data_IF_167500522668
#
_entry.id   IF_167500522668
#
_cell.length_a   1.000
_cell.length_b   1.000
_cell.length_c   1.000
_cell.angle_alpha   90.00
_cell.angle_beta   90.00
_cell.angle_gamma   90.00
#
_symmetry.space_group_name_H-M   'P 1'
#
loop_
_entity.id
_entity.type
_entity.pdbx_description
1 polymer ?
#
# COMPACT_ATOMS: atom_id res chain seq x y z
N UNK A 1 3.59 -8.32 19.28
CA UNK A 1 2.25 -7.91 19.27
C UNK A 1 2.22 -6.90 18.65
N UNK A 2 2.04 -6.71 17.40
CA UNK A 2 1.91 -5.17 16.56
C UNK A 2 0.72 -4.86 16.83
N UNK A 3 -0.52 -4.78 17.79
CA UNK A 3 -1.27 -4.05 17.63
C UNK A 3 -1.59 -2.48 17.64
N UNK A 4 -0.72 -1.77 19.14
CA UNK A 4 -0.81 -0.88 19.33
C UNK A 4 0.43 0.38 17.96
N UNK A 5 1.26 -0.58 17.71
CA UNK A 5 1.63 0.11 16.51
C UNK A 5 1.26 0.53 15.15
N UNK A 6 1.07 -0.86 15.03
CA UNK A 6 -0.52 -0.79 13.90
C UNK A 6 -1.75 0.39 14.08
N UNK A 7 -2.26 0.40 15.06
CA UNK A 7 -3.11 1.32 14.98
C UNK A 7 -2.45 2.66 15.37
N UNK A 8 -1.42 3.24 15.74
CA UNK A 8 -0.70 4.65 15.56
C UNK A 8 -0.58 4.64 14.06
N UNK A 9 0.27 4.19 13.53
CA UNK A 9 0.55 4.04 11.88
C UNK A 9 -0.74 4.41 11.23
N UNK A 10 -1.83 3.18 11.12
CA UNK A 10 -2.91 3.55 10.09
C UNK A 10 -3.47 4.59 11.06
N UNK A 11 -3.79 5.34 12.14
CA UNK A 11 -4.61 6.29 12.06
C UNK A 11 -3.40 7.77 11.66
N UNK A 12 -2.55 7.66 11.49
CA UNK A 12 -1.49 8.31 10.82
C UNK A 12 -1.90 8.48 9.59
N UNK A 13 -1.98 7.55 8.97
CA UNK A 13 -2.17 7.60 7.41
C UNK A 13 -3.53 7.70 7.19
N UNK A 14 -4.91 7.35 8.30
CA UNK A 14 -5.97 8.07 8.04
C UNK A 14 -6.04 9.61 7.86
N UNK A 15 -5.41 9.86 8.78
CA UNK A 15 -5.46 11.56 9.20
C UNK A 15 -4.69 12.22 8.16
N UNK A 16 -3.67 11.93 7.73
CA UNK A 16 -2.71 12.61 6.23
C UNK A 16 -3.87 12.43 5.21
N UNK A 17 -4.37 11.41 5.09
CA UNK A 17 -5.28 11.01 3.92
C UNK A 17 -6.49 12.26 3.98
N UNK A 18 -7.07 12.09 5.07
CA UNK A 18 -8.26 13.27 5.48
C UNK A 18 -7.80 14.60 5.36
N UNK A 19 -7.00 15.22 5.76
CA UNK A 19 -5.99 16.40 5.90
C UNK A 19 -4.92 17.15 4.73
N UNK A 20 -4.98 16.05 3.52
CA UNK A 20 -4.18 16.49 2.35
C UNK A 20 -5.54 17.34 1.68
N UNK A 21 -4.90 18.44 1.17
CA UNK A 21 -3.94 19.06 0.99
C UNK A 21 -3.41 19.79 2.11
N UNK A 22 -2.45 20.07 2.66
CA UNK A 22 -1.42 20.73 3.94
C UNK A 22 -0.97 22.04 3.29
N UNK A 23 -2.60 22.58 2.78
CA UNK A 23 -2.13 23.99 2.27
C UNK A 23 -3.41 24.69 1.67
N UNK A 24 -3.99 26.01 1.84
CA UNK A 24 -4.89 26.63 1.14
C UNK A 24 -6.20 26.63 2.23
N UNK A 25 -5.60 26.03 4.02
CA UNK A 25 -6.82 25.76 4.74
C UNK A 25 -7.53 27.44 4.47
N UNK A 26 -8.73 27.50 4.69
CA UNK A 26 -9.38 28.43 4.90
C UNK A 26 -10.66 28.14 5.46
N UNK A 27 -11.79 29.25 6.53
CA UNK A 27 -12.82 29.03 6.88
C UNK A 27 -13.33 29.37 5.77
N UNK A 28 -14.61 28.81 5.40
CA UNK A 28 -15.64 28.89 3.95
C UNK A 28 -16.70 29.65 4.08
N UNK A 29 -17.31 30.27 5.70
CA UNK A 29 -18.49 30.80 5.91
C UNK A 29 -19.45 30.24 6.11
N UNK A 30 -19.44 28.55 6.04
CA UNK A 30 -20.37 27.68 6.08
C UNK A 30 -20.24 27.20 8.14
N UNK A 31 -21.14 27.55 8.69
CA UNK A 31 -21.35 26.86 10.77
C UNK A 31 -20.66 25.74 10.82
N UNK A 32 -19.78 25.51 11.77
CA UNK A 32 -18.61 24.60 11.54
C UNK A 32 -19.46 23.43 12.22
N UNK A 33 -20.62 23.50 12.43
CA UNK A 33 -21.18 22.30 13.61
C UNK A 33 -22.15 22.24 12.69
N UNK A 34 -23.24 22.57 11.54
CA UNK A 34 -24.11 22.42 10.90
C UNK A 34 -23.35 21.08 10.13
N UNK A 35 -23.27 20.37 9.96
CA UNK A 35 -22.84 19.40 8.99
C UNK A 35 -22.89 17.77 9.12
N UNK A 36 -23.61 17.91 11.28
CA UNK A 36 -23.17 16.77 12.22
C UNK A 36 -24.91 16.83 11.67
N UNK A 37 -25.93 17.88 11.46
CA UNK A 37 -27.35 17.37 11.36
C UNK A 37 -27.83 17.76 10.08
N UNK A 38 -27.04 17.97 8.69
CA UNK A 38 -27.51 17.80 7.36
C UNK A 38 -28.45 16.42 7.38
N UNK A 39 -29.80 16.82 6.63
CA UNK A 39 -30.70 15.60 6.08
C UNK A 39 -29.14 14.43 5.27
N UNK A 40 -29.48 13.14 5.57
CA UNK A 40 -28.72 12.21 4.77
C UNK A 40 -29.14 12.35 2.98
N UNK A 41 -27.98 12.43 1.93
CA UNK A 41 -28.26 12.55 1.09
C UNK A 41 -29.36 11.58 0.15
N UNK A 42 -30.18 12.35 -0.41
CA UNK A 42 -31.01 10.91 -0.71
C UNK A 42 -30.64 10.27 -2.02
N UNK A 43 -29.31 10.77 -2.73
CA UNK A 43 -28.80 10.29 -3.81
C UNK A 43 -27.18 9.82 -3.04
N UNK A 44 -26.35 9.15 -2.69
CA UNK A 44 -25.55 8.46 -2.14
C UNK A 44 -24.66 7.93 -3.23
N UNK A 45 -23.16 8.12 -3.28
CA UNK A 45 -22.48 7.17 -3.81
C UNK A 45 -22.11 5.66 -3.39
N UNK A 46 -22.69 4.77 -3.67
CA UNK A 46 -22.60 3.72 -3.08
C UNK A 46 -20.70 3.41 -2.63
N UNK A 47 -20.28 3.67 -4.32
CA UNK A 47 -18.61 3.81 -3.92
C UNK A 47 -17.97 4.75 -2.93
N UNK A 48 -18.26 5.93 -2.88
CA UNK A 48 -17.59 6.68 -1.75
C UNK A 48 -17.66 6.19 -0.16
N UNK A 49 -18.94 5.47 0.20
CA UNK A 49 -19.42 4.83 1.32
C UNK A 49 -18.56 3.34 1.48
N UNK A 50 -18.33 2.76 0.47
CA UNK A 50 -17.92 1.62 0.59
C UNK A 50 -16.23 2.11 0.75
N UNK A 51 -15.80 2.55 0.19
CA UNK A 51 -14.20 3.50 0.51
C UNK A 51 -14.09 3.53 1.90
N UNK A 52 -15.32 4.43 2.83
CA UNK A 52 -14.78 5.19 3.68
C UNK A 52 -15.24 3.65 4.85
N UNK A 53 -15.87 2.86 4.61
CA UNK A 53 -16.41 1.87 5.26
C UNK A 53 -14.42 0.98 5.31
N UNK A 54 -13.97 0.62 4.39
CA UNK A 54 -13.02 -0.26 4.19
C UNK A 54 -11.60 0.44 4.66
N UNK A 55 -11.73 1.90 4.88
CA UNK A 55 -10.69 2.44 5.41
C UNK A 55 -10.73 2.54 6.52
N UNK A 56 -11.70 2.47 7.44
CA UNK A 56 -11.83 1.97 8.70
C UNK A 56 -11.75 0.75 9.66
N UNK A 57 -11.93 0.13 8.81
CA UNK A 57 -12.19 -1.59 9.47
C UNK A 57 -10.81 -1.48 10.03
N UNK A 58 -9.79 -1.46 9.47
CA UNK A 58 -8.24 -1.77 10.11
C UNK A 58 -8.05 -0.95 11.60
N UNK A 59 -8.83 0.45 11.44
CA UNK A 59 -8.56 1.06 12.86
C UNK A 59 -9.39 0.75 13.53
N UNK A 60 -10.60 0.20 13.20
CA UNK A 60 -11.31 -0.72 14.67
C UNK A 60 -10.71 -1.89 14.62
N UNK A 61 -10.45 -2.69 14.01
CA UNK A 61 -9.70 -4.17 13.88
C UNK A 61 -8.51 -3.89 15.32
N UNK A 62 -7.58 -3.14 15.14
CA UNK A 62 -6.09 -2.91 15.58
C UNK A 62 -6.83 -2.21 16.80
N UNK A 63 -7.80 -1.11 17.04
CA UNK A 63 -8.69 -0.41 18.45
C UNK A 63 -8.66 -2.37 19.32
N UNK A 64 -9.41 -2.90 19.01
CA UNK A 64 -10.61 -3.99 19.40
C UNK A 64 -9.43 -4.81 20.34
N UNK A 65 -8.14 -5.49 19.25
CA UNK A 65 -7.24 -6.32 19.71
C UNK A 65 -6.17 -5.50 20.85
N UNK A 66 -5.94 -3.99 20.92
CA UNK A 66 -5.34 -3.71 21.65
C UNK A 66 -6.37 -3.72 23.05
N UNK A 67 -7.41 -3.44 22.85
CA UNK A 67 -8.90 -3.29 23.99
C UNK A 67 -9.14 -5.04 24.40
N UNK A 68 -8.51 -5.88 23.86
CA UNK A 68 -8.91 -7.82 23.94
C UNK A 68 -9.13 -7.89 25.41
N UNK A 69 -8.92 -7.05 26.19
CA UNK A 69 -8.81 -7.72 27.31
C UNK A 69 -9.97 -7.32 28.59
N UNK A 70 -10.88 -6.32 27.49
CA UNK A 70 -12.15 -5.13 27.88
C UNK A 70 -13.49 -6.43 27.23
N UNK A 71 -14.30 -6.37 27.91
CA UNK A 71 -15.48 -7.26 27.67
C UNK A 71 -16.30 -5.83 26.91
N UNK A 72 -16.16 -4.80 26.74
CA UNK A 72 -16.33 -3.73 25.90
C UNK A 72 -15.43 -3.12 24.86
N UNK A 73 -14.45 -4.21 24.42
CA UNK A 73 -13.87 -3.84 23.51
C UNK A 73 -14.19 -3.08 21.97
N UNK A 74 -15.63 -4.24 21.70
CA UNK A 74 -16.64 -3.59 20.62
C UNK A 74 -16.85 -2.24 20.79
N UNK A 75 -17.25 -1.51 22.07
CA UNK A 75 -18.55 -0.25 22.22
C UNK A 75 -16.84 0.25 21.99
N UNK A 76 -15.48 0.12 22.80
CA UNK A 76 -14.72 1.56 22.85
C UNK A 76 -13.98 1.70 21.41
N UNK A 77 -13.78 0.24 20.98
CA UNK A 77 -12.98 0.53 19.69
C UNK A 77 -14.33 1.35 18.58
N UNK A 78 -15.19 1.28 18.12
CA UNK A 78 -16.29 1.37 17.51
C UNK A 78 -16.12 3.50 17.80
N UNK A 79 -16.50 3.35 19.41
CA UNK A 79 -16.38 4.67 19.79
C UNK A 79 -15.31 5.96 19.37
N UNK A 80 -13.81 5.38 19.33
CA UNK A 80 -12.79 5.94 19.28
C UNK A 80 -12.75 5.79 17.56
N UNK A 81 -12.94 4.62 17.00
CA UNK A 81 -13.28 5.50 15.43
C UNK A 81 -14.69 6.67 14.91
N UNK A 82 -15.58 6.45 15.79
CA UNK A 82 -16.42 7.21 15.01
C UNK A 82 -15.99 8.88 15.54
N UNK A 83 -15.08 8.96 16.98
CA UNK A 83 -14.44 10.24 17.52
C UNK A 83 -13.49 11.05 16.45
N UNK A 84 -12.52 9.77 15.91
CA UNK A 84 -11.67 10.41 15.62
C UNK A 84 -12.42 10.75 13.91
N UNK A 85 -13.42 9.88 13.04
CA UNK A 85 -14.10 10.32 12.33
C UNK A 85 -14.56 11.38 12.19
N UNK A 86 -15.47 11.96 13.41
CA UNK A 86 -15.84 13.89 14.19
C UNK A 86 -14.71 14.09 13.71
N UNK A 87 -13.71 14.24 14.28
CA UNK A 87 -12.36 15.14 14.37
C UNK A 87 -12.07 15.25 12.74
N UNK A 88 -11.87 14.21 12.44
CA UNK A 88 -11.23 14.68 10.33
C UNK A 88 -12.30 14.94 10.03
N UNK A 89 -13.51 15.07 9.90
CA UNK A 89 -14.77 15.66 9.01
C UNK A 89 -14.82 17.42 10.09
N UNK A 90 -14.71 17.49 11.26
CA UNK A 90 -14.63 18.63 11.88
C UNK A 90 -13.46 19.82 11.34
N UNK A 91 -12.32 19.31 11.14
CA UNK A 91 -11.04 19.46 10.48
C UNK A 91 -11.29 19.93 8.74
N UNK A 92 -11.75 19.33 8.41
CA UNK A 92 -12.35 19.31 6.98
C UNK A 92 -13.01 19.97 6.65
N UNK A 93 -13.96 20.78 7.56
CA UNK A 93 -14.70 22.26 7.17
C UNK A 93 -13.96 23.50 6.87
N UNK A 94 -12.64 23.22 7.26
CA UNK A 94 -11.52 24.06 6.76
C UNK A 94 -10.57 23.91 5.49
N UNK A 95 -10.87 22.94 5.20
CA UNK A 95 -10.51 22.50 3.56
C UNK A 95 -11.16 22.91 2.32
N UNK A 96 -10.79 23.83 1.33
CA UNK A 96 -11.89 24.65 0.81
C UNK A 96 -12.53 23.60 -0.54
N UNK A 97 -11.78 22.33 -0.74
CA UNK A 97 -11.71 21.30 -1.87
C UNK A 97 -12.25 20.14 -0.98
N UNK A 98 -13.30 20.24 -0.05
CA UNK A 98 -13.62 18.71 1.31
C UNK A 98 -14.92 19.57 1.30
N UNK A 99 -16.32 18.84 1.58
CA UNK A 99 -17.60 19.55 2.25
C UNK A 99 -17.52 17.83 3.38
N UNK A 100 -17.63 18.86 4.43
CA UNK A 100 -17.70 17.76 5.56
C UNK A 100 -18.91 17.07 5.74
N UNK A 101 -19.26 15.61 5.80
CA UNK A 101 -20.31 14.93 5.85
C UNK A 101 -20.63 13.81 7.56
N UNK A 102 -21.94 13.88 7.72
CA UNK A 102 -22.52 13.13 8.59
C UNK A 102 -22.56 11.67 8.15
N UNK A 103 -22.61 11.31 7.12
CA UNK A 103 -22.99 10.11 5.98
C UNK A 103 -21.24 9.37 6.15
N UNK A 104 -20.57 9.89 5.68
CA UNK A 104 -19.10 9.94 6.25
C UNK A 104 -18.67 9.23 7.56
N UNK A 105 -19.51 10.55 8.62
CA UNK A 105 -19.37 9.74 9.97
C UNK A 105 -19.85 8.29 10.26
N UNK A 106 -21.09 8.46 9.54
CA UNK A 106 -21.69 6.77 9.45
C UNK A 106 -21.04 5.78 9.35
N UNK A 107 -20.23 5.98 7.84
CA UNK A 107 -19.69 4.97 6.91
C UNK A 107 -18.63 4.43 7.64
N UNK A 108 -17.77 5.40 8.62
CA UNK A 108 -16.42 5.29 8.76
C UNK A 108 -16.72 4.78 10.18
N UNK A 109 -17.73 5.25 11.08
CA UNK A 109 -18.28 4.68 12.44
C UNK A 109 -18.66 2.92 11.83
N UNK A 110 -19.63 2.74 11.08
CA UNK A 110 -19.62 1.44 10.76
C UNK A 110 -18.50 0.44 10.20
N UNK A 111 -17.45 0.87 9.25
CA UNK A 111 -16.33 0.26 8.82
C UNK A 111 -15.55 0.01 10.42
N UNK A 112 -15.57 1.22 11.35
CA UNK A 112 -14.66 1.08 12.54
C UNK A 112 -15.19 -0.06 13.59
N UNK A 113 -16.58 -0.42 13.54
CA UNK A 113 -17.63 -1.15 13.91
C UNK A 113 -17.33 -3.02 13.24
N UNK A 114 -17.16 -2.92 11.88
CA UNK A 114 -17.01 -3.89 11.39
C UNK A 114 -15.36 -4.74 12.06
N UNK A 115 -14.70 -3.72 11.95
CA UNK A 115 -13.50 -3.91 12.37
C UNK A 115 -13.06 -4.40 13.61
N UNK A 116 -13.79 -3.77 14.25
CA UNK A 116 -13.92 -4.00 15.70
C UNK A 116 -14.68 -5.40 16.01
N UNK A 117 -15.56 -6.03 15.09
CA UNK A 117 -16.05 -6.80 15.60
C UNK A 117 -15.06 -8.26 14.89
N UNK A 118 -14.49 -7.94 13.86
CA UNK A 118 -13.43 -8.60 13.06
C UNK A 118 -11.89 -8.77 14.39
N UNK A 119 -12.01 -7.54 14.95
CA UNK A 119 -10.57 -7.56 16.28
C UNK A 119 -11.08 -8.50 17.18
N UNK A 120 -12.34 -8.76 17.63
CA UNK A 120 -13.01 -9.42 18.75
C UNK A 120 -12.79 -10.58 18.71
N UNK A 121 -13.18 -11.37 17.60
CA UNK A 121 -13.67 -12.44 16.87
C UNK A 121 -11.74 -13.26 16.69
N UNK A 122 -10.74 -12.56 16.00
CA UNK A 122 -9.54 -12.66 16.49
C UNK A 122 -8.73 -12.48 17.87
N UNK A 123 -9.22 -11.83 18.66
CA UNK A 123 -8.71 -11.61 20.16
C UNK A 123 -9.15 -13.73 20.78
N UNK A 124 -10.07 -14.62 19.85
CA UNK A 124 -10.07 -15.54 20.49
C UNK A 124 -9.23 -16.63 21.03
N UNK A 125 -8.80 -17.31 21.86
CA UNK A 125 -7.72 -18.15 22.43
C UNK A 125 -7.26 -18.76 21.45
N UNK A 126 -8.05 -19.32 20.69
CA UNK A 126 -7.93 -20.62 19.35
C UNK A 126 -6.67 -19.84 18.36
N UNK A 127 -8.12 -18.54 17.66
CA UNK A 127 -7.40 -18.11 16.77
C UNK A 127 -6.00 -17.33 17.28
N UNK A 128 -5.83 -16.74 18.57
CA UNK A 128 -4.44 -16.61 18.34
C UNK A 128 -3.22 -17.27 18.63
N UNK A 129 -3.70 -18.72 19.08
CA UNK A 129 -2.70 -19.79 18.81
C UNK A 129 -2.46 -19.84 17.47
N UNK A 130 -3.60 -20.19 16.48
CA UNK A 130 -3.24 -20.33 15.18
C UNK A 130 -2.78 -19.48 14.61
N UNK A 131 -2.73 -18.27 14.78
CA UNK A 131 -1.99 -17.13 14.48
C UNK A 131 -0.43 -17.48 15.06
N UNK A 132 -0.46 -17.73 16.43
CA UNK A 132 1.12 -17.62 16.37
C UNK A 132 1.57 -19.42 16.15
N UNK A 133 1.39 -20.16 15.52
CA UNK A 133 1.48 -21.62 15.14
C UNK A 133 1.89 -20.91 14.13
N UNK A 134 0.95 -19.82 12.75
CA UNK A 134 1.10 -19.59 11.64
C UNK A 134 3.02 -18.91 11.50
N UNK A 135 2.72 -18.01 12.77
CA UNK A 135 3.82 -17.25 13.02
C UNK A 135 5.52 -18.10 12.47
N UNK A 136 5.16 -19.02 13.81
CA UNK A 136 5.95 -19.82 14.13
C UNK A 136 6.81 -20.76 12.76
N UNK A 137 5.42 -21.08 12.24
CA UNK A 137 5.81 -21.96 11.22
C UNK A 137 6.43 -21.26 9.88
N UNK A 138 6.23 -20.06 9.91
CA UNK A 138 6.30 -19.33 8.54
C UNK A 138 7.14 -18.29 8.71
N UNK A 139 7.03 -17.31 9.50
CA UNK A 139 8.06 -16.13 9.67
C UNK A 139 8.90 -16.55 10.35
N UNK A 140 10.36 -15.86 10.69
CA UNK A 140 11.46 -15.24 10.82
C UNK A 140 10.90 -15.10 12.32
N UNK A 141 11.42 -15.34 13.90
CA UNK A 141 11.60 -14.40 14.51
C UNK A 141 12.49 -13.26 14.73
N UNK A 142 11.95 -12.43 15.76
CA UNK A 142 12.61 -11.35 16.25
C UNK A 142 11.90 -10.08 15.99
N UNK A 143 11.50 -8.94 16.38
CA UNK A 143 11.14 -7.94 15.75
C UNK A 143 11.21 -7.07 14.79
N UNK A 144 12.42 -6.96 13.85
CA UNK A 144 12.87 -6.94 12.29
C UNK A 144 11.60 -7.86 11.69
N UNK A 145 11.53 -8.88 12.06
CA UNK A 145 10.47 -9.51 11.02
C UNK A 145 9.17 -8.71 11.21
N UNK A 146 8.50 -8.32 12.07
CA UNK A 146 7.46 -7.74 12.60
C UNK A 146 7.18 -6.26 11.88
N UNK A 147 8.62 -5.58 11.82
CA UNK A 147 8.76 -4.30 11.43
C UNK A 147 8.47 -4.56 9.87
N UNK A 148 9.08 -5.64 9.26
CA UNK A 148 8.99 -5.76 8.02
C UNK A 148 8.07 -6.87 7.13
N UNK A 149 7.20 -6.86 7.96
CA UNK A 149 5.31 -7.39 7.85
C UNK A 149 4.57 -6.46 7.55
N UNK A 150 5.12 -5.03 8.50
CA UNK A 150 4.25 -3.85 8.36
C UNK A 150 4.22 -2.89 7.32
N UNK A 151 5.99 -3.34 7.00
CA UNK A 151 6.23 -2.15 5.90
C UNK A 151 5.41 -3.41 4.18
N UNK A 152 5.84 -4.50 4.49
CA UNK A 152 5.06 -5.32 3.50
C UNK A 152 3.64 -4.75 3.39
N UNK A 153 3.08 -4.66 4.42
CA UNK A 153 1.63 -4.14 4.26
C UNK A 153 1.45 -2.61 3.40
N UNK A 154 2.30 -1.99 4.20
CA UNK A 154 2.14 -0.54 3.49
C UNK A 154 2.65 -0.95 2.01
N UNK A 155 3.67 -1.46 1.79
CA UNK A 155 3.22 -1.99 0.06
C UNK A 155 2.21 -2.51 -0.76
N UNK A 156 1.81 -3.46 -0.01
CA UNK A 156 0.16 -3.55 -0.93
C UNK A 156 -0.73 -2.67 -0.66
N UNK A 157 -0.80 -1.13 -0.16
CA UNK A 157 -1.88 -0.14 -0.39
C UNK A 157 -1.42 0.57 -1.46
N UNK A 158 0.15 0.35 -2.18
CA UNK A 158 0.17 0.80 -3.06
C UNK A 158 -0.32 -0.01 -4.44
N UNK A 159 -1.12 -0.37 -4.12
CA UNK A 159 -1.72 -1.71 -5.25
C UNK A 159 -2.98 -1.37 -5.24
N UNK A 160 -3.51 -0.79 -4.41
CA UNK A 160 -4.82 0.31 -4.59
C UNK A 160 -5.38 1.30 -5.63
N UNK A 161 -4.36 1.92 -5.89
CA UNK A 161 -4.36 2.76 -6.78
C UNK A 161 -3.69 2.17 -7.98
N UNK A 162 -4.67 2.25 -9.16
CA UNK A 162 -5.01 1.41 -10.83
C UNK A 162 -4.07 1.86 -11.19
N UNK A 163 -3.73 3.35 -11.05
CA UNK A 163 -3.13 4.22 -12.16
C UNK A 163 -1.79 4.45 -11.95
N UNK A 164 -1.39 3.18 -11.05
CA UNK A 164 0.38 2.80 -11.09
C UNK A 164 0.20 1.56 -11.49
N UNK A 165 1.24 1.23 -12.41
CA UNK A 165 1.04 -0.64 -12.87
C UNK A 165 1.56 -1.29 -11.90
N UNK A 166 1.37 -2.08 -11.81
CA UNK A 166 1.85 -3.23 -10.79
C UNK A 166 3.20 -3.02 -10.56
N UNK A 167 3.80 -2.88 -9.21
CA UNK A 167 4.82 -3.42 -8.79
C UNK A 167 5.62 -2.25 -9.49
N UNK A 168 4.86 -0.67 -9.76
CA UNK A 168 5.22 0.23 -9.74
C UNK A 168 5.93 0.56 -11.18
N UNK A 169 5.95 -0.72 -11.47
CA UNK A 169 7.09 -0.13 -13.28
C UNK A 169 6.31 0.73 -13.91
N UNK A 170 7.50 1.43 -14.03
CA UNK A 170 7.11 2.79 -15.74
C UNK A 170 6.91 2.35 -16.73
N UNK A 171 5.60 3.06 -17.23
CA UNK A 171 4.73 2.17 -18.40
C UNK A 171 5.13 3.66 -19.55
N UNK A 172 5.73 3.58 -20.54
CA UNK A 172 5.75 4.34 -21.86
C UNK A 172 5.59 5.60 -21.66
N UNK A 173 6.81 6.16 -21.46
CA UNK A 173 6.81 7.77 -22.49
C UNK A 173 6.84 6.80 -23.89
N UNK A 174 6.42 8.16 -24.74
CA UNK A 174 5.88 8.03 -26.31
C UNK A 174 7.41 8.66 -26.62
N UNK A 175 8.72 8.91 -26.00
CA UNK A 175 9.52 9.23 -26.19
C UNK A 175 10.75 9.60 -25.00
N UNK A 176 11.66 9.99 -24.74
CA UNK A 176 12.73 10.14 -24.01
C UNK A 176 11.89 11.84 -23.79
N UNK A 177 11.28 12.46 -22.42
CA UNK A 177 11.53 13.71 -22.26
C UNK A 177 12.42 14.63 -22.19
N UNK A 178 12.09 15.54 -23.25
CA UNK A 178 12.95 16.63 -22.96
C UNK A 178 13.46 16.89 -21.74
N UNK A 179 15.09 17.39 -21.01
CA UNK A 179 16.67 17.23 -21.96
C UNK A 179 17.38 15.90 -21.82
N UNK A 180 16.10 15.24 -21.91
CA UNK A 180 17.07 13.78 -21.51
C UNK A 180 17.18 12.89 -22.76
N UNK A 181 18.72 12.75 -23.43
CA UNK A 181 19.08 12.40 -24.16
C UNK A 181 18.85 10.20 -24.31
N UNK A 182 18.94 9.82 -24.91
CA UNK A 182 18.91 7.93 -24.79
C UNK A 182 20.84 7.49 -24.99
N UNK A 183 21.12 7.27 -23.86
CA UNK A 183 22.85 6.35 -23.68
C UNK A 183 23.15 5.78 -25.15
N UNK A 184 22.10 5.02 -25.56
CA UNK A 184 22.02 4.30 -26.61
C UNK A 184 22.01 4.43 -28.24
N UNK A 185 22.83 4.17 -29.40
CA UNK A 185 22.32 4.54 -30.20
C UNK A 185 20.92 4.21 -31.14
N UNK A 186 20.15 3.74 -30.25
CA UNK A 186 18.83 3.22 -30.41
C UNK A 186 17.84 3.43 -29.60
N UNK A 187 17.04 4.26 -29.17
CA UNK A 187 16.28 5.06 -27.99
C UNK A 187 15.34 3.97 -28.41
N UNK A 188 14.77 3.48 -28.64
CA UNK A 188 13.72 2.43 -28.86
C UNK A 188 13.97 1.09 -27.86
N UNK A 189 15.32 0.78 -28.44
CA UNK A 189 15.77 -0.60 -27.71
C UNK A 189 16.19 0.23 -26.18
N UNK A 190 16.56 1.34 -25.81
CA UNK A 190 17.06 1.62 -24.39
C UNK A 190 15.48 1.89 -24.01
N UNK A 191 14.42 2.21 -24.48
CA UNK A 191 13.38 2.58 -23.57
C UNK A 191 12.63 1.24 -23.11
N UNK A 192 13.01 -0.07 -24.14
CA UNK A 192 12.18 -1.44 -24.04
C UNK A 192 13.19 -1.84 -22.82
N UNK A 193 14.79 -1.72 -22.77
CA UNK A 193 15.35 -2.45 -21.76
C UNK A 193 15.10 -1.33 -20.42
N UNK A 194 14.76 -0.20 -20.58
CA UNK A 194 14.60 0.39 -19.25
C UNK A 194 13.17 -0.02 -18.75
N UNK A 195 11.68 -0.04 -19.60
CA UNK A 195 10.48 -0.70 -18.89
C UNK A 195 10.73 -2.23 -18.49
N UNK A 196 11.20 -2.83 -19.32
CA UNK A 196 11.25 -4.90 -19.05
C UNK A 196 12.72 -4.74 -17.97
N UNK A 197 13.39 -3.94 -17.78
CA UNK A 197 14.74 -3.99 -16.65
C UNK A 197 14.14 -3.63 -15.43
N UNK A 198 13.14 -2.44 -15.65
CA UNK A 198 12.33 -1.82 -14.35
C UNK A 198 11.32 -2.68 -13.88
N UNK A 199 10.59 -3.57 -14.63
CA UNK A 199 9.78 -4.97 -14.37
C UNK A 199 10.44 -5.53 -13.38
N UNK A 200 11.76 -6.02 -14.32
CA UNK A 200 12.58 -7.41 -13.11
C UNK A 200 13.32 -6.65 -12.24
N UNK A 201 13.70 -5.34 -11.88
CA UNK A 201 14.09 -5.14 -10.81
C UNK A 201 13.42 -4.85 -9.73
N UNK A 202 11.94 -4.08 -9.68
CA UNK A 202 10.63 -3.95 -8.98
C UNK A 202 10.11 -5.09 -8.28
N UNK A 203 10.00 -6.30 -9.13
CA UNK A 203 9.80 -8.24 -9.20
C UNK A 203 11.16 -8.38 -7.95
N UNK A 204 12.06 -8.47 -8.42
CA UNK A 204 13.32 -8.82 -7.53
C UNK A 204 13.21 -8.31 -6.48
N UNK A 205 12.97 -6.77 -6.15
CA UNK A 205 12.94 -6.03 -4.66
C UNK A 205 12.11 -7.28 -3.81
N UNK A 206 11.10 -6.62 -4.40
CA UNK A 206 9.35 -7.22 -3.39
C UNK A 206 9.81 -8.74 -3.18
N UNK A 207 10.09 -9.63 -3.96
CA UNK A 207 10.04 -11.24 -3.82
C UNK A 207 10.96 -11.24 -2.47
N UNK A 208 12.70 -10.53 -3.04
CA UNK A 208 13.41 -10.92 -1.66
C UNK A 208 13.07 -10.36 -0.79
N UNK A 209 12.61 -8.78 -0.96
CA UNK A 209 12.22 -8.70 0.66
C UNK A 209 10.89 -9.47 1.61
N UNK A 210 10.21 -9.91 0.80
CA UNK A 210 9.42 -11.26 1.45
C UNK A 210 10.43 -12.38 1.65
N UNK A 211 11.48 -12.76 1.00
CA UNK A 211 12.29 -13.87 1.01
C UNK A 211 12.63 -13.65 2.24
N UNK A 212 13.35 -12.84 2.78
CA UNK A 212 14.26 -12.45 4.27
C UNK A 212 13.56 -12.51 4.90
N UNK A 213 11.75 -12.53 5.45
CA UNK A 213 10.75 -12.30 6.43
C UNK A 213 10.33 -13.55 6.78
N UNK A 214 10.61 -14.82 5.42
CA UNK A 214 10.17 -16.12 5.60
C UNK A 214 11.27 -17.13 6.34
N UNK A 215 10.39 -18.01 7.04
CA UNK A 215 11.31 -19.29 8.21
C UNK A 215 12.43 -19.99 7.28
N UNK A 216 11.52 -20.74 6.84
CA UNK A 216 12.11 -22.03 5.89
C UNK A 216 12.50 -21.54 4.44
N UNK A 217 13.88 -21.74 3.67
CA UNK A 217 13.82 -21.64 2.48
C UNK A 217 12.79 -22.26 1.31
N UNK A 218 12.49 -23.49 2.00
CA UNK A 218 11.71 -24.35 1.14
C UNK A 218 10.16 -23.79 1.29
N UNK A 219 10.02 -22.84 2.17
CA UNK A 219 8.59 -22.02 1.89
C UNK A 219 8.50 -20.59 1.01
N UNK A 220 9.62 -20.44 1.04
CA UNK A 220 9.87 -18.54 -0.04
C UNK A 220 9.47 -18.64 -0.71
N UNK A 221 9.36 -19.86 -2.02
CA UNK A 221 8.49 -19.96 -3.53
C UNK A 221 7.37 -19.39 -3.01
N UNK A 222 6.31 -20.20 -2.52
CA UNK A 222 5.53 -20.06 -2.07
C UNK A 222 4.67 -18.91 -1.33
N UNK A 223 5.62 -18.31 -0.09
CA UNK A 223 5.11 -17.12 0.28
C UNK A 223 5.25 -15.78 -1.04
N UNK A 224 6.34 -15.77 -1.71
CA UNK A 224 6.44 -15.04 -2.72
C UNK A 224 5.60 -15.12 -3.53
N UNK A 225 4.86 -15.82 -4.51
CA UNK A 225 4.10 -16.19 -4.86
C UNK A 225 2.57 -15.67 -5.02
N UNK A 226 2.43 -16.14 -3.01
CA UNK A 226 0.85 -15.88 -2.59
C UNK A 226 1.02 -14.17 -2.33
N UNK A 227 2.35 -13.91 -2.11
CA UNK A 227 1.92 -12.42 -1.95
C UNK A 227 1.46 -11.50 -3.20
N UNK A 228 2.59 -11.73 -4.16
CA UNK A 228 2.51 -11.16 -5.94
C UNK A 228 1.20 -11.09 -5.99
N UNK A 229 0.30 -12.69 -5.88
CA UNK A 229 -0.72 -12.84 -6.43
C UNK A 229 -1.89 -12.60 -6.10
N UNK A 230 -1.45 -12.24 -4.44
CA UNK A 230 -2.71 -10.99 -3.82
C UNK A 230 -2.54 -10.05 -3.68
N UNK A 231 -1.37 -9.30 -4.43
CA UNK A 231 -1.42 -7.64 -4.49
C UNK A 231 -1.72 -8.04 -5.83
N UNK A 232 -1.80 -8.98 -6.85
CA UNK A 232 -2.73 -8.87 -8.66
C UNK A 232 -4.12 -8.88 -8.65
N UNK A 233 -4.45 -9.97 -7.72
CA UNK A 233 -5.79 -9.75 -6.85
C UNK A 233 -6.44 -7.98 -6.60
N UNK A 234 -6.10 -7.85 -5.46
CA UNK A 234 -6.30 -6.74 -5.21
C UNK A 234 -6.36 -5.59 -6.20
N UNK A 235 -4.98 -5.60 -6.86
CA UNK A 235 -4.42 -4.51 -8.27
C UNK A 235 -5.62 -4.53 -9.38
N UNK A 236 -6.40 -5.86 -9.94
CA UNK A 236 -7.49 -6.25 -10.31
C UNK A 236 -8.72 -5.76 -9.79
N UNK A 237 -8.91 -6.11 -9.04
CA UNK A 237 -10.14 -5.03 -8.10
C UNK A 237 -10.24 -4.11 -8.35
N UNK A 238 -9.49 -2.99 -7.74
CA UNK A 238 -9.10 -1.96 -8.04
C UNK A 238 -9.73 -1.33 -9.30
N UNK A 239 -8.41 -1.82 -10.56
CA UNK A 239 -8.58 -1.64 -11.54
C UNK A 239 -9.96 -1.60 -12.07
N UNK A 240 -10.52 -3.13 -12.06
CA UNK A 240 -12.02 -3.27 -12.56
C UNK A 240 -12.66 -2.27 -11.76
N UNK A 241 -13.31 -2.01 -10.26
CA UNK A 241 -13.62 -0.75 -10.35
C UNK A 241 -13.69 0.72 -10.45
N UNK A 242 -12.09 0.72 -10.90
CA UNK A 242 -12.14 2.20 -10.99
C UNK A 242 -11.33 2.95 -12.40
N UNK A 243 -10.90 1.69 -13.19
CA UNK A 243 -10.44 2.32 -14.61
C UNK A 243 -11.65 1.64 -15.92
N UNK A 244 -11.49 2.87 -16.50
CA UNK A 244 -12.08 2.34 -18.17
C UNK A 244 -11.89 1.21 -18.14
N UNK A 245 -12.98 0.35 -19.18
CA UNK A 245 -12.04 -0.97 -19.69
C UNK A 245 -10.89 -0.84 -20.49
N UNK A 246 -10.73 -0.24 -21.54
CA UNK A 246 -9.71 0.26 -22.28
C UNK A 246 -8.40 0.61 -21.61
N UNK A 247 -8.52 1.23 -20.49
CA UNK A 247 -7.40 1.57 -19.65
C UNK A 247 -6.95 0.27 -18.15
N UNK A 248 -7.62 -0.98 -18.63
CA UNK A 248 -7.47 -2.46 -17.06
C UNK A 248 -6.67 -2.89 -17.53
N UNK A 249 -5.97 -3.01 -19.13
CA UNK A 249 -4.71 -3.60 -19.09
C UNK A 249 -3.67 -2.79 -19.64
N UNK A 250 -3.66 -1.33 -19.55
CA UNK A 250 -2.94 -0.50 -20.18
C UNK A 250 -1.25 -0.43 -19.39
N UNK A 251 -1.37 -1.34 -18.28
CA UNK A 251 0.08 -1.41 -17.67
C UNK A 251 0.92 -2.45 -18.22
N UNK A 252 0.03 -3.45 -18.88
CA UNK A 252 0.79 -4.66 -19.38
C UNK A 252 1.23 -5.12 -20.89
N UNK A 253 2.45 -4.64 -21.24
CA UNK A 253 2.74 -5.15 -22.83
C UNK A 253 3.94 -6.25 -23.26
N UNK A 254 4.28 -6.38 -23.90
CA UNK A 254 5.55 -7.57 -24.18
C UNK A 254 6.70 -7.11 -23.58
N UNK A 255 7.29 -6.17 -23.11
CA UNK A 255 8.06 -5.93 -22.75
C UNK A 255 8.57 -5.96 -20.40
N UNK A 256 7.23 -5.97 -20.32
CA UNK A 256 6.95 -5.96 -18.93
C UNK A 256 6.61 -7.44 -18.77
N UNK A 257 6.15 -8.08 -19.83
CA UNK A 257 5.94 -9.79 -19.70
C UNK A 257 7.34 -10.40 -19.47
N UNK A 258 8.34 -9.90 -20.48
CA UNK A 258 9.84 -10.64 -20.73
C UNK A 258 10.49 -10.04 -19.47
N UNK A 259 10.26 -8.66 -19.08
CA UNK A 259 10.91 -8.24 -17.80
C UNK A 259 10.57 -9.40 -16.18
N UNK A 260 9.15 -9.82 -16.36
CA UNK A 260 8.59 -10.74 -15.61
C UNK A 260 9.18 -12.31 -15.64
N UNK A 261 9.30 -11.90 -16.61
CA UNK A 261 9.81 -13.92 -17.28
C UNK A 261 11.46 -13.99 -16.48
N UNK A 262 11.67 -12.52 -17.31
CA UNK A 262 13.91 -12.72 -16.78
C UNK A 262 13.78 -12.56 -15.05
N UNK A 263 13.05 -11.70 -14.95
CA UNK A 263 12.81 -11.35 -13.08
C UNK A 263 12.68 -13.00 -12.69
N UNK A 264 12.08 -13.54 -13.08
CA UNK A 264 11.61 -14.95 -12.17
C UNK A 264 12.72 -15.96 -12.45
N UNK A 265 13.29 -16.27 -13.58
CA UNK A 265 14.16 -16.94 -13.93
C UNK A 265 15.35 -16.43 -13.23
N UNK A 266 15.96 -14.98 -12.73
CA UNK A 266 16.42 -14.83 -11.98
C UNK A 266 16.51 -15.03 -10.53
N UNK A 267 15.05 -14.85 -9.97
CA UNK A 267 14.54 -15.29 -8.95
C UNK A 267 14.71 -16.77 -8.12
N UNK A 268 14.80 -17.56 -9.24
CA UNK A 268 14.79 -19.10 -9.09
C UNK A 268 16.30 -19.46 -8.64
N UNK A 269 17.46 -18.56 -9.36
CA UNK A 269 18.75 -18.74 -8.46
C UNK A 269 18.79 -17.63 -7.34
N UNK A 270 18.58 -16.42 -7.22
CA UNK A 270 18.66 -15.75 -5.89
C UNK A 270 17.95 -16.59 -4.45
N UNK A 271 16.98 -16.95 -4.57
CA UNK A 271 15.88 -17.41 -3.78
C UNK A 271 16.80 -18.98 -2.84
N UNK A 272 17.86 -19.04 -3.33
CA UNK A 272 18.78 -20.40 -2.97
C UNK A 272 20.16 -19.76 -2.12
N UNK A 273 20.06 -18.35 -2.53
CA UNK A 273 21.19 -18.47 -1.39
C UNK A 273 21.01 -17.85 0.05
N UNK A 274 21.67 -17.58 0.79
CA UNK A 274 21.79 -17.47 1.86
C UNK A 274 21.01 -16.24 2.91
N UNK A 275 20.37 -15.65 3.75
CA UNK A 275 19.12 -15.11 3.63
C UNK A 275 20.12 -13.38 3.24
N UNK A 276 21.56 -13.28 3.85
CA UNK A 276 22.47 -12.37 3.77
C UNK A 276 22.53 -11.54 1.80
N UNK A 277 22.81 -12.64 1.81
CA UNK A 277 22.63 -12.65 -0.21
C UNK A 277 21.57 -11.99 -0.61
N UNK A 278 20.59 -12.93 -0.33
CA UNK A 278 19.25 -11.73 -0.50
C UNK A 278 18.75 -11.13 -0.34
N UNK A 279 19.18 -10.56 0.84
CA UNK A 279 18.98 -9.45 1.40
C UNK A 279 19.98 -8.07 0.33
N UNK A 280 21.28 -8.51 0.38
CA UNK A 280 22.20 -7.62 -0.40
C UNK A 280 21.42 -7.88 -2.19
N UNK A 281 20.73 -9.01 -2.68
CA UNK A 281 20.72 -8.59 -3.81
C UNK A 281 19.02 -7.87 -4.36
N UNK A 282 18.33 -8.03 -3.21
CA UNK A 282 17.29 -7.07 -3.34
C UNK A 282 17.44 -5.70 -2.81
N UNK A 283 18.61 -5.29 -1.95
CA UNK A 283 19.19 -3.69 -1.79
C UNK A 283 19.31 -3.45 -3.38
N UNK A 284 20.49 -3.59 -4.12
CA UNK A 284 20.80 -4.09 -5.10
C UNK A 284 19.62 -3.43 -6.09
N UNK A 285 18.91 -4.10 -6.08
CA UNK A 285 17.82 -4.45 -6.99
C UNK A 285 17.05 -3.37 -7.47
N UNK A 286 16.27 -2.81 -5.65
CA UNK A 286 15.36 -1.86 -5.22
C UNK A 286 16.59 -0.71 -5.18
N UNK A 287 17.76 -0.25 -5.32
CA UNK A 287 18.01 0.77 -5.25
C UNK A 287 18.87 1.08 -6.78
N UNK A 288 18.80 0.26 -7.56
CA UNK A 288 19.47 0.30 -9.12
C UNK A 288 17.25 0.48 -9.88
N UNK A 289 16.63 0.26 -9.33
CA UNK A 289 15.25 0.29 -9.71
C UNK A 289 15.26 1.97 -9.28
N UNK A 290 14.99 2.62 -8.40
CA UNK A 290 14.52 3.60 -7.97
C UNK A 290 16.30 4.84 -9.04
N UNK A 291 16.99 4.42 -8.40
CA UNK A 291 17.95 5.47 -8.93
C UNK A 291 18.00 5.68 -10.98
N UNK A 292 17.28 4.37 -11.17
CA UNK A 292 16.93 4.18 -12.64
C UNK A 292 16.06 5.34 -13.00
N UNK A 293 15.15 5.43 -11.97
CA UNK A 293 13.83 5.92 -12.07
C UNK A 293 13.90 7.60 -11.79
N UNK A 294 15.31 7.63 -10.54
CA UNK A 294 15.47 9.17 -11.09
C UNK A 294 16.37 9.55 -11.96
N UNK A 295 16.90 9.13 -12.47
CA UNK A 295 17.75 9.71 -13.79
C UNK A 295 17.49 9.35 -14.81
N UNK A 296 16.25 8.30 -15.54
CA UNK A 296 15.31 9.04 -16.39
C UNK A 296 13.89 8.68 -15.78
N UNK A 297 13.51 9.96 -15.55
CA UNK A 297 12.18 10.02 -15.12
C UNK A 297 11.17 9.74 -16.61
N UNK A 298 11.06 8.48 -16.91
CA UNK A 298 9.85 8.08 -18.15
C UNK A 298 8.60 8.22 -17.42
N UNK A 299 8.34 9.27 -16.74
CA UNK A 299 6.95 9.69 -16.25
C UNK A 299 5.98 10.01 -17.46
N UNK A 300 5.64 9.17 -18.15
CA UNK A 300 4.26 10.10 -18.49
C UNK A 300 3.53 10.97 -18.28
N UNK A 301 3.94 12.09 -18.53
CA UNK A 301 3.03 13.78 -18.34
C UNK A 301 1.75 13.01 -18.16
N UNK A 302 1.21 13.67 -16.75
CA UNK A 302 0.45 13.47 -16.39
C UNK A 302 -0.92 13.99 -17.23
N UNK A 303 -1.32 13.35 -18.15
CA UNK A 303 -2.82 13.52 -19.00
C UNK A 303 -3.63 13.50 -17.43
N UNK A 304 -4.72 14.44 -17.46
CA UNK A 304 -5.45 14.81 -16.40
C UNK A 304 -5.78 13.63 -15.36
N UNK A 305 -5.43 13.32 -14.62
CA UNK A 305 -5.55 11.57 -13.97
C UNK A 305 -6.93 11.59 -13.97
N UNK A 306 -8.10 11.91 -13.72
CA UNK A 306 -9.22 12.29 -13.73
C UNK A 306 -9.77 11.30 -15.34
N UNK A 307 -9.06 11.78 -15.99
CA UNK A 307 -9.78 11.01 -17.75
C UNK A 307 -9.64 9.66 -17.87
N UNK A 308 -8.56 8.83 -17.17
CA UNK A 308 -8.38 7.56 -16.85
C UNK A 308 -9.68 6.86 -16.50
N UNK A 309 -9.93 7.53 -15.00
CA UNK A 309 -11.15 6.73 -13.81
C UNK A 309 -12.20 6.81 -14.84
N UNK A 310 -13.45 6.08 -14.53
CA UNK A 310 -14.89 5.85 -14.66
C UNK A 310 -15.35 7.20 -13.96
N UNK A 311 -14.77 7.78 -13.12
CA UNK A 311 -15.33 8.57 -11.76
C UNK A 311 -14.52 9.63 -11.62
N UNK A 312 -15.86 10.74 -12.01
CA UNK A 312 -14.67 12.06 -11.24
C UNK A 312 -15.65 12.30 -9.80
N UNK A 313 -14.20 12.18 -9.21
CA UNK A 313 -14.46 12.16 -7.49
C UNK A 313 -13.16 12.70 -6.97
N UNK A 314 -13.44 13.89 -5.92
CA UNK A 314 -12.27 14.15 -5.72
C UNK A 314 -11.78 13.06 -4.44
N UNK A 315 -12.68 12.85 -3.45
CA UNK A 315 -11.64 11.38 -3.11
C UNK A 315 -10.62 10.46 -3.20
N UNK A 316 -11.15 10.50 -4.38
CA UNK A 316 -9.65 9.26 -5.75
C UNK A 316 -8.47 10.00 -5.43
N UNK A 317 -8.70 11.03 -6.06
CA UNK A 317 -7.31 12.15 -5.97
C UNK A 317 -6.41 11.88 -4.88
N UNK A 318 -7.07 12.26 -3.06
CA UNK A 318 -6.43 11.94 -1.85
C UNK A 318 -6.03 10.45 -1.87
N UNK A 319 -6.72 9.67 -2.22
CA UNK A 319 -6.58 8.32 -1.92
C UNK A 319 -5.53 7.76 -3.05
N UNK A 320 -4.65 8.22 -4.14
CA UNK A 320 -3.95 8.11 -5.00
C UNK A 320 -2.79 8.88 -4.57
N UNK A 321 -3.16 9.89 -3.93
CA UNK A 321 -1.80 11.24 -3.83
C UNK A 321 -1.19 10.04 -2.32
N UNK A 322 -1.99 9.34 -1.47
CA UNK A 322 -1.20 8.23 -0.64
C UNK A 322 -0.54 7.32 -1.11
N UNK A 323 -1.15 6.46 -2.12
CA UNK A 323 -0.63 5.23 -3.01
C UNK A 323 0.65 5.92 -3.66
N UNK A 324 0.85 7.04 -3.88
CA UNK A 324 1.78 7.26 -4.98
C UNK A 324 3.23 7.95 -3.51
N UNK A 325 2.68 8.73 -2.44
CA UNK A 325 3.36 8.88 -1.68
C UNK A 325 4.31 7.77 -0.29
N UNK A 326 3.33 6.62 -0.43
CA UNK A 326 3.86 5.46 -0.34
C UNK A 326 5.13 4.73 -0.84
N UNK A 327 4.18 4.59 -2.29
CA UNK A 327 5.39 4.14 -3.27
C UNK A 327 6.46 4.87 -3.16
N UNK A 328 6.49 6.12 -3.05
CA UNK A 328 7.71 7.05 -3.02
C UNK A 328 9.08 6.65 -1.92
N UNK A 329 8.29 6.45 -0.46
CA UNK A 329 8.76 6.09 0.76
C UNK A 329 9.60 4.67 0.91
N UNK A 330 8.46 3.89 0.42
CA UNK A 330 8.41 2.32 0.49
C UNK A 330 9.96 1.67 0.19
N UNK A 331 10.30 2.22 -1.34
CA UNK A 331 11.66 1.62 -1.65
C UNK A 331 12.89 2.20 -0.34
N UNK A 332 12.89 3.43 0.16
CA UNK A 332 13.80 3.28 0.78
C UNK A 332 13.54 2.82 2.20
N UNK A 333 12.63 2.32 2.94
CA UNK A 333 12.33 1.52 4.40
C UNK A 333 12.58 0.17 3.93
N UNK A 334 12.40 0.09 2.81
CA UNK A 334 13.06 -1.66 2.24
C UNK A 334 14.47 -1.52 1.99
N UNK A 335 15.66 -1.01 1.46
CA UNK A 335 16.72 -0.81 1.44
C UNK A 335 17.04 -0.55 3.09
N UNK A 336 16.51 0.23 3.78
CA UNK A 336 16.76 0.12 5.50
C UNK A 336 16.34 -1.22 5.86
N UNK A 337 15.58 -1.62 5.40
CA UNK A 337 15.37 -3.34 5.92
C UNK A 337 16.41 -4.50 5.36
N UNK A 338 16.79 -4.18 4.29
CA UNK A 338 17.88 -4.57 3.81
C UNK A 338 19.49 -4.71 4.30
N UNK A 339 19.83 -3.45 4.41
CA UNK A 339 20.92 -3.12 5.25
C UNK A 339 20.80 -3.84 6.75
N UNK A 340 19.89 -4.09 7.05
CA UNK A 340 19.80 -4.37 8.69
C UNK A 340 19.99 -5.69 8.81
N UNK A 341 19.54 -6.65 7.59
CA UNK A 341 20.00 -7.98 7.58
C UNK A 341 21.25 -8.49 6.68
N UNK A 342 21.94 -7.55 6.13
CA UNK A 342 23.31 -7.62 5.55
C UNK A 342 24.46 -7.49 6.75
N UNK A 343 24.10 -6.08 7.77
CA UNK A 343 24.86 -6.10 8.61
C UNK A 343 24.71 -6.97 9.72
N UNK A 344 23.60 -7.80 10.27
CA UNK A 344 23.56 -8.35 11.07
C UNK A 344 24.06 -9.99 10.93
N UNK A 345 25.38 -10.15 12.01
CA UNK A 345 25.51 -11.47 12.38
C UNK A 345 24.87 -12.81 11.50
N UNK A 346 25.69 -13.86 11.31
CA UNK A 346 24.88 -14.86 10.46
C UNK A 346 24.37 -15.72 11.77
N UNK A 347 25.27 -15.52 12.53
CA UNK A 347 24.90 -16.91 14.11
C UNK A 347 23.86 -15.91 14.65
N UNK A 348 23.32 -14.76 14.51
CA UNK A 348 22.33 -14.01 14.78
C UNK A 348 20.73 -14.70 13.96
N UNK A 349 21.22 -14.86 12.87
CA UNK A 349 20.05 -15.37 11.94
C UNK A 349 19.97 -16.76 11.64
N UNK A 350 20.56 -17.77 12.42
CA UNK A 350 20.13 -19.43 12.19
C UNK A 350 18.97 -19.60 13.57
N UNK A 351 17.64 -19.84 13.01
CA UNK A 351 17.01 -20.35 14.29
C UNK A 351 15.71 -21.61 13.21
#
# INVERSE_FOLDING_TARGET
MVSPFFFAVYLLVILILSWYPFSGWRFTGEPVFAFYSYPLPYYFTLFDNTINILAYIPLGLSAALILRRSRLALIYATLIGLFVSMGVEFVQQFLPSRVASNMDILSNGFGTFLGAVIGVLFSHRSVIRRWQAFRYDYLAPGPAVEWGAIWLLLWFTTQFDPSLPFLGVVVLPQGLPQPFVSPMNNPALFLRLLEGGGMMLHLLGVALFVSVLVRESRQIPRAMLGVLFCALLVKMGFAGMLLQPEQFFAWLNLNIVLGGVVGGIVLWVLWQLNRRLRAAAGFVSLFAATWVSDIWPLTAKASPQLMIFRWNYGHLQHFNGLSHAIGDVWPFGAMLFFLYFIAVPAQEQDW
#
